data_IF_006249953635
#
_entry.id   IF_006249953635
#
_cell.length_a   1.000
_cell.length_b   1.000
_cell.length_c   1.000
_cell.angle_alpha   90.00
_cell.angle_beta   90.00
_cell.angle_gamma   90.00
#
_symmetry.space_group_name_H-M   'P 1'
#
loop_
_entity.id
_entity.type
_entity.pdbx_description
1 polymer ?
#
# COMPACT_ATOMS: atom_id res chain seq x y z
N UNK A 1 2.92 16.26 22.44
CA UNK A 1 3.81 17.06 21.58
C UNK A 1 3.53 16.32 19.64
N UNK A 2 3.30 14.93 19.86
CA UNK A 2 2.46 14.70 18.37
C UNK A 2 1.59 15.05 17.84
N UNK A 3 0.19 15.76 18.43
CA UNK A 3 -1.10 16.48 18.17
C UNK A 3 -0.65 17.74 17.90
N UNK A 4 0.73 18.97 18.47
CA UNK A 4 0.98 19.35 18.03
C UNK A 4 1.60 19.58 16.59
N UNK A 5 2.48 18.37 16.49
CA UNK A 5 3.13 18.14 14.93
C UNK A 5 2.18 18.76 13.96
N UNK A 6 0.75 17.55 14.01
CA UNK A 6 -0.15 17.40 13.40
C UNK A 6 -1.19 18.37 12.79
N UNK A 7 -1.27 19.47 13.61
CA UNK A 7 -1.75 20.52 13.45
C UNK A 7 -1.42 21.54 13.00
N UNK A 8 -0.33 21.96 13.10
CA UNK A 8 0.28 22.67 12.69
C UNK A 8 0.70 22.09 10.94
N UNK A 9 0.87 20.99 11.10
CA UNK A 9 1.19 20.17 9.20
C UNK A 9 -0.43 20.90 8.83
N UNK A 10 -1.27 20.66 9.43
CA UNK A 10 -2.53 20.90 8.97
C UNK A 10 -2.24 22.46 7.71
N UNK A 11 -1.90 23.31 9.53
CA UNK A 11 -2.12 24.71 8.78
C UNK A 11 -1.42 24.85 7.69
N UNK A 12 -0.28 24.18 7.91
CA UNK A 12 0.97 24.43 6.36
C UNK A 12 0.54 24.03 4.91
N UNK A 13 -0.32 22.72 5.13
CA UNK A 13 -0.79 22.16 4.23
C UNK A 13 -2.19 23.49 3.81
N UNK A 14 -2.93 24.51 4.10
CA UNK A 14 -3.27 24.98 3.36
C UNK A 14 -3.04 26.34 3.15
N UNK A 15 -1.59 26.62 3.20
CA UNK A 15 -0.67 27.67 2.63
C UNK A 15 0.05 26.49 1.08
N UNK A 16 0.42 25.84 1.48
CA UNK A 16 1.12 25.07 0.32
C UNK A 16 0.33 24.79 -0.98
N UNK A 17 -1.39 24.35 -0.34
CA UNK A 17 -2.07 23.72 -1.52
C UNK A 17 -2.88 25.58 -2.06
N UNK A 18 -2.74 26.48 -1.39
CA UNK A 18 -2.39 27.63 -2.01
C UNK A 18 -1.57 27.98 -3.42
N UNK A 19 -0.38 27.60 -3.11
CA UNK A 19 0.61 27.64 -4.33
C UNK A 19 0.58 26.36 -5.08
N UNK A 20 0.27 25.06 -4.45
CA UNK A 20 0.05 23.57 -5.57
C UNK A 20 -1.85 23.43 -4.96
N UNK A 21 -2.33 23.33 -6.56
CA UNK A 21 -3.78 22.94 -6.73
C UNK A 21 -3.77 21.68 -6.50
N UNK A 22 -3.12 20.79 -6.40
CA UNK A 22 -3.36 19.26 -5.77
C UNK A 22 -1.53 18.43 -5.26
N UNK A 23 -2.19 17.78 -4.27
CA UNK A 23 -1.59 16.61 -4.24
C UNK A 23 -0.05 16.17 -5.10
N UNK A 24 -0.42 16.06 -6.36
CA UNK A 24 0.44 15.58 -7.42
C UNK A 24 0.80 16.95 -7.83
N UNK A 25 0.76 18.31 -8.30
CA UNK A 25 1.48 19.14 -8.39
C UNK A 25 2.63 19.59 -7.71
N UNK A 26 1.93 18.91 -5.89
CA UNK A 26 3.09 19.43 -5.13
C UNK A 26 4.10 18.01 -5.00
N UNK A 27 4.18 16.87 -5.40
CA UNK A 27 4.93 15.53 -5.72
C UNK A 27 5.50 16.21 -6.41
N UNK A 28 5.04 16.18 -8.12
CA UNK A 28 5.97 16.48 -9.35
C UNK A 28 6.88 18.04 -8.96
N UNK A 29 6.69 19.24 -7.94
CA UNK A 29 7.73 19.92 -7.93
C UNK A 29 8.64 19.40 -6.74
N UNK A 30 8.18 18.61 -5.54
CA UNK A 30 9.87 17.98 -5.20
C UNK A 30 10.35 16.66 -5.83
N UNK A 31 9.77 16.17 -6.70
CA UNK A 31 10.42 15.11 -7.70
C UNK A 31 10.87 15.81 -8.51
N UNK A 32 10.88 17.02 -9.22
CA UNK A 32 11.64 17.67 -10.58
C UNK A 32 13.10 18.54 -9.85
N UNK A 33 12.46 18.44 -8.35
CA UNK A 33 14.09 19.51 -7.88
C UNK A 33 14.50 18.59 -6.54
N UNK A 34 14.23 17.24 -6.88
CA UNK A 34 15.05 16.94 -5.80
C UNK A 34 14.59 16.82 -3.74
N UNK A 35 13.40 17.63 -3.92
CA UNK A 35 13.60 17.55 -2.53
C UNK A 35 12.61 16.88 -1.56
N UNK A 36 13.49 16.03 -0.74
CA UNK A 36 13.28 14.73 -0.05
C UNK A 36 13.17 14.76 1.32
N UNK A 37 13.44 16.33 1.79
CA UNK A 37 13.47 17.17 3.42
C UNK A 37 13.05 18.44 3.10
N UNK A 38 12.68 19.15 4.54
CA UNK A 38 12.13 19.77 4.73
C UNK A 38 10.58 20.32 4.64
N UNK A 39 9.92 21.57 4.61
CA UNK A 39 8.78 21.99 5.36
C UNK A 39 7.55 21.18 3.87
N UNK A 40 7.91 21.48 2.77
CA UNK A 40 6.91 20.95 1.27
C UNK A 40 7.03 19.23 1.79
N UNK A 41 7.93 18.54 2.10
CA UNK A 41 8.08 17.13 1.65
C UNK A 41 7.04 16.81 2.94
N UNK A 42 7.46 16.95 4.26
CA UNK A 42 6.84 17.39 5.35
C UNK A 42 5.01 16.79 5.34
N UNK A 43 4.76 18.23 4.48
CA UNK A 43 3.45 18.33 4.14
C UNK A 43 2.99 17.03 3.10
N UNK A 44 3.89 16.87 2.45
CA UNK A 44 3.74 16.33 1.45
C UNK A 44 2.87 14.62 1.80
N UNK A 45 4.19 13.47 2.55
CA UNK A 45 4.36 13.15 3.70
C UNK A 45 2.98 12.55 4.29
N UNK A 46 2.39 13.91 5.24
CA UNK A 46 1.60 13.81 6.01
C UNK A 46 0.32 13.77 5.29
N UNK A 47 -0.08 14.40 3.94
CA UNK A 47 -1.23 14.11 3.30
C UNK A 47 -1.16 13.02 2.62
N UNK A 48 -0.03 12.21 1.79
CA UNK A 48 -0.38 10.51 1.69
C UNK A 48 -1.11 10.00 2.90
N UNK A 49 0.19 9.84 4.10
CA UNK A 49 0.22 9.33 5.24
C UNK A 49 -1.70 9.75 5.56
N UNK A 50 -2.32 10.31 5.82
CA UNK A 50 -3.38 11.05 6.07
C UNK A 50 -4.57 10.43 5.45
N UNK A 51 -4.04 9.87 3.89
CA UNK A 51 -4.90 8.64 3.38
C UNK A 51 -4.60 7.41 3.45
N UNK A 52 -3.77 7.04 4.18
CA UNK A 52 -3.02 5.72 4.51
C UNK A 52 -2.01 5.17 3.52
N UNK A 53 -1.61 5.94 2.80
CA UNK A 53 -0.77 5.21 1.89
C UNK A 53 0.19 5.88 2.03
N UNK A 54 1.13 5.70 1.09
CA UNK A 54 2.99 6.45 1.41
C UNK A 54 3.57 6.00 -0.22
N UNK A 55 4.24 7.41 -0.55
CA UNK A 55 4.92 7.54 -2.29
C UNK A 55 6.18 8.18 -2.20
N UNK A 56 7.14 6.95 -2.05
CA UNK A 56 8.42 7.73 -2.15
C UNK A 56 8.42 9.13 -3.16
N UNK A 57 9.30 10.05 -2.54
CA UNK A 57 9.74 10.91 -3.68
C UNK A 57 10.28 10.83 -4.56
N UNK A 58 11.22 9.94 -3.98
CA UNK A 58 12.32 9.55 -5.30
C UNK A 58 11.65 8.26 -5.92
N UNK A 59 10.19 8.32 -6.49
CA UNK A 59 9.62 7.41 -7.35
C UNK A 59 9.85 7.84 -8.83
N UNK A 60 9.59 7.98 -9.44
CA UNK A 60 9.14 8.23 -10.91
C UNK A 60 8.06 7.77 -11.79
N UNK A 61 7.61 8.74 -12.19
CA UNK A 61 6.10 8.48 -12.91
C UNK A 61 6.20 8.93 -14.71
N UNK A 62 6.10 8.30 -15.34
CA UNK A 62 6.28 8.98 -16.93
C UNK A 62 4.80 9.64 -16.87
N UNK A 63 3.38 9.87 -16.55
CA UNK A 63 2.56 10.77 -16.21
C UNK A 63 1.83 10.56 -14.49
N UNK A 64 0.75 11.31 -14.98
CA UNK A 64 -0.20 11.14 -13.30
C UNK A 64 -0.42 9.76 -13.55
N UNK A 65 -0.37 8.96 -12.02
CA UNK A 65 -1.08 7.80 -12.37
C UNK A 65 -2.85 7.92 -12.35
N UNK A 66 -3.65 6.97 -12.66
CA UNK A 66 -5.16 7.23 -12.39
C UNK A 66 -5.12 6.31 -10.86
N UNK A 67 -5.61 6.94 -9.92
CA UNK A 67 -6.09 6.43 -8.80
C UNK A 67 -7.35 5.77 -8.38
N UNK A 68 -8.19 4.86 -8.97
CA UNK A 68 -9.66 5.08 -8.72
C UNK A 68 -10.31 5.21 -7.25
N UNK A 69 -9.80 4.97 -6.23
CA UNK A 69 -9.90 4.92 -4.80
C UNK A 69 -9.14 5.22 -4.21
N UNK A 70 -8.51 7.00 -4.31
CA UNK A 70 -7.64 7.47 -4.09
C UNK A 70 -6.03 6.33 -3.40
N UNK A 71 -5.65 7.35 -2.72
CA UNK A 71 -4.32 6.46 -2.42
C UNK A 71 -4.63 5.80 -1.16
N UNK A 72 -5.82 4.82 -0.95
CA UNK A 72 -5.74 4.06 0.39
C UNK A 72 -5.08 2.74 0.23
N UNK A 73 -4.02 2.90 0.97
CA UNK A 73 -3.59 1.63 1.02
C UNK A 73 -2.11 1.26 -0.03
N UNK A 74 -2.50 2.66 -0.53
CA UNK A 74 -1.21 2.40 -2.00
C UNK A 74 0.15 2.82 -1.40
N UNK A 75 1.04 1.64 -0.99
CA UNK A 75 2.70 1.99 -0.92
C UNK A 75 3.45 2.05 -2.23
N UNK A 76 4.26 3.26 -2.28
CA UNK A 76 5.04 3.18 -3.78
C UNK A 76 6.20 3.11 -3.18
N UNK A 77 7.47 1.94 -2.77
CA UNK A 77 8.92 2.94 -2.91
C UNK A 77 9.68 3.43 -3.38
N UNK A 78 10.45 4.68 -2.82
CA UNK A 78 11.71 5.15 -3.42
C UNK A 78 12.19 4.63 -4.29
N UNK A 79 12.45 5.23 -5.70
CA UNK A 79 13.13 4.32 -6.77
C UNK A 79 12.65 3.52 -7.29
N UNK A 80 11.49 3.30 -7.08
CA UNK A 80 10.44 2.64 -8.14
C UNK A 80 9.72 3.51 -9.48
N UNK A 81 9.98 2.80 -10.35
CA UNK A 81 9.96 3.52 -11.97
C UNK A 81 8.00 3.21 -12.19
N UNK A 82 7.55 4.18 -12.52
CA UNK A 82 6.00 3.76 -13.30
C UNK A 82 6.14 4.40 -14.43
N UNK A 83 5.89 3.84 -15.50
CA UNK A 83 5.03 4.52 -17.46
C UNK A 83 3.75 5.58 -17.12
N UNK A 84 3.97 5.34 -18.38
CA UNK A 84 2.37 6.15 -18.33
C UNK A 84 1.12 5.48 -18.06
N UNK A 85 0.25 6.48 -18.19
CA UNK A 85 -1.12 5.97 -18.19
C UNK A 85 -1.36 4.68 -16.95
N UNK A 86 -0.42 4.63 -16.27
CA UNK A 86 -1.15 3.36 -14.96
C UNK A 86 -2.07 3.54 -14.39
N UNK A 87 -2.97 2.80 -14.07
CA UNK A 87 -4.37 2.63 -13.33
C UNK A 87 -3.57 1.81 -12.07
N UNK A 88 -4.12 2.38 -10.67
CA UNK A 88 -3.34 1.93 -9.70
C UNK A 88 -4.90 1.90 -8.30
N UNK A 89 -5.08 0.66 -8.20
CA UNK A 89 -6.17 0.55 -7.02
C UNK A 89 -5.86 0.75 -5.66
N UNK A 90 -7.02 0.76 -4.78
CA UNK A 90 -6.31 0.64 -3.39
C UNK A 90 -5.77 -0.67 -2.75
N UNK A 91 -5.05 -0.45 -2.07
CA UNK A 91 -4.15 -1.59 -1.55
C UNK A 91 -3.19 -2.43 -2.12
N UNK A 92 -2.39 -1.62 -2.93
CA UNK A 92 -1.51 -1.91 -4.18
C UNK A 92 -0.43 -1.36 -3.27
N UNK A 93 0.67 -2.64 -3.13
CA UNK A 93 2.04 -2.27 -3.10
C UNK A 93 3.12 -2.50 -4.26
N UNK A 94 4.01 -1.39 -4.26
CA UNK A 94 5.00 -1.34 -5.39
C UNK A 94 6.07 -1.12 -4.80
N UNK A 95 7.13 -1.98 -4.20
CA UNK A 95 7.89 -2.15 -3.06
C UNK A 95 9.45 -2.81 -3.70
N UNK A 96 10.13 -2.05 -2.92
CA UNK A 96 11.64 -2.80 -2.70
C UNK A 96 11.68 -3.72 -2.01
N UNK A 97 13.02 -4.60 -2.77
CA UNK A 97 13.43 -5.55 -1.62
C UNK A 97 15.26 -5.16 -1.11
N UNK A 98 15.35 -4.88 0.12
CA UNK A 98 16.36 -4.74 0.47
C UNK A 98 17.43 -5.72 2.13
N UNK A 99 16.88 -7.11 1.35
CA UNK A 99 17.37 -8.14 2.41
C UNK A 99 18.00 -8.44 1.83
N UNK A 100 19.38 -8.75 2.38
CA UNK A 100 20.93 -9.25 2.16
C UNK A 100 20.75 -11.25 1.42
N UNK A 101 21.35 -11.49 0.73
CA UNK A 101 21.17 -12.89 -0.01
C UNK A 101 19.86 -13.25 -0.65
N UNK A 102 18.73 -12.22 -1.20
CA UNK A 102 17.67 -12.08 -1.95
C UNK A 102 18.41 -11.51 -3.08
N UNK A 103 18.36 -12.72 -4.53
CA UNK A 103 18.62 -12.19 -5.99
C UNK A 103 17.35 -11.03 -6.50
N UNK A 104 16.52 -10.76 -5.42
CA UNK A 104 15.56 -9.49 -6.33
C UNK A 104 15.93 -8.04 -5.57
N UNK A 105 17.26 -7.96 -5.12
CA UNK A 105 17.31 -6.82 -4.21
C UNK A 105 17.13 -5.22 -5.18
N UNK A 106 16.37 -4.70 -5.10
CA UNK A 106 16.28 -3.48 -5.70
C UNK A 106 14.57 -2.74 -5.66
N UNK A 107 14.32 -1.75 -6.78
CA UNK A 107 12.62 -1.39 -7.25
C UNK A 107 12.62 -1.98 -8.40
N UNK A 108 11.19 -2.19 -8.50
CA UNK A 108 10.41 -2.76 -9.47
C UNK A 108 10.31 -1.21 -10.48
N UNK A 109 10.60 -1.68 -11.88
CA UNK A 109 10.31 -0.76 -13.07
C UNK A 109 8.82 -1.36 -13.81
N UNK A 110 7.85 -0.61 -13.86
CA UNK A 110 7.27 -0.91 -14.75
C UNK A 110 6.39 -0.19 -15.69
N UNK A 111 6.31 -0.51 -17.13
CA UNK A 111 5.96 0.17 -17.97
C UNK A 111 5.13 0.56 -18.26
N UNK A 112 4.61 1.57 -19.38
CA UNK A 112 3.64 2.48 -20.09
C UNK A 112 2.36 1.32 -20.37
N UNK A 113 1.07 1.72 -19.68
CA UNK A 113 -0.94 1.16 -19.96
C UNK A 113 -0.68 0.23 -19.07
N UNK A 114 0.11 -0.25 -17.97
CA UNK A 114 -0.43 -0.69 -16.51
C UNK A 114 -1.57 -0.13 -15.92
N UNK A 115 -2.50 -2.01 -16.00
CA UNK A 115 -3.65 -1.89 -14.64
C UNK A 115 -2.64 -2.90 -13.69
N UNK A 116 -2.83 -2.15 -13.12
CA UNK A 116 -2.42 -2.67 -11.60
C UNK A 116 -3.85 -2.88 -9.85
N UNK A 117 -4.61 -3.70 -10.05
CA UNK A 117 -5.57 -4.51 -9.70
C UNK A 117 -5.45 -4.12 -8.09
N UNK A 118 -6.49 -4.33 -7.09
CA UNK A 118 -6.43 -4.05 -5.86
C UNK A 118 -5.94 -5.41 -5.00
N UNK A 119 -5.05 -4.71 -4.02
CA UNK A 119 -4.22 -5.68 -3.48
C UNK A 119 -3.06 -6.23 -3.84
N UNK A 120 -3.00 -5.75 -4.99
CA UNK A 120 -1.79 -6.58 -5.66
C UNK A 120 -0.18 -5.74 -5.30
N UNK A 121 1.30 -7.44 -4.90
CA UNK A 121 1.67 -6.42 -4.54
C UNK A 121 2.82 -6.59 -5.57
N UNK A 122 3.57 -5.95 -6.65
CA UNK A 122 4.94 -5.62 -6.97
C UNK A 122 5.81 -5.88 -6.29
N UNK A 123 7.03 -6.90 -6.09
CA UNK A 123 8.15 -6.52 -5.63
C UNK A 123 9.42 -6.76 -5.72
N UNK A 124 10.83 -6.25 -5.50
CA UNK A 124 11.80 -6.33 -5.69
C UNK A 124 12.15 -5.39 -7.17
N UNK A 125 13.41 -6.32 -7.14
CA UNK A 125 14.10 -5.54 -9.02
C UNK A 125 13.61 -6.52 -10.23
N UNK A 126 12.29 -6.15 -10.41
CA UNK A 126 11.91 -6.56 -11.36
C UNK A 126 11.60 -5.91 -12.61
N UNK A 127 11.04 -6.40 -13.59
CA UNK A 127 10.63 -5.45 -14.75
C UNK A 127 9.55 -5.98 -15.22
N UNK A 128 8.26 -5.09 -15.32
CA UNK A 128 7.04 -5.43 -15.78
C UNK A 128 6.72 -4.35 -17.16
N UNK A 129 6.85 -5.21 -18.26
CA UNK A 129 6.81 -4.59 -19.79
C UNK A 129 5.33 -3.80 -19.73
N UNK A 130 4.87 -3.03 -21.05
CA UNK A 130 4.26 -1.97 -21.21
C UNK A 130 2.75 -3.26 -21.29
N UNK A 131 1.76 -2.41 -21.45
CA UNK A 131 0.12 -2.97 -21.58
C UNK A 131 -0.08 -4.29 -20.99
N UNK A 132 0.72 -4.12 -19.66
CA UNK A 132 0.24 -5.23 -18.42
C UNK A 132 -0.58 -5.34 -17.86
N UNK A 133 -1.44 -6.36 -17.42
CA UNK A 133 -2.24 -6.38 -16.08
C UNK A 133 -1.97 -7.20 -15.09
N UNK A 134 -2.06 -6.84 -13.79
CA UNK A 134 -1.98 -7.39 -12.92
C UNK A 134 -3.60 -7.41 -11.69
N UNK A 135 -3.56 -8.65 -11.82
CA UNK A 135 -5.36 -9.02 -10.72
C UNK A 135 -5.00 -8.93 -9.64
N UNK A 136 -6.05 -8.65 -9.56
CA UNK A 136 -6.69 -8.59 -7.10
C UNK A 136 -5.76 -8.96 -6.99
N UNK A 137 -4.67 -9.15 -6.40
CA UNK A 137 -3.95 -9.47 -4.72
C UNK A 137 -3.27 -10.56 -5.60
N UNK A 138 -3.18 -10.54 -7.02
CA UNK A 138 -1.56 -11.35 -7.91
C UNK A 138 -0.29 -10.36 -6.46
N UNK A 139 0.66 -11.43 -6.87
CA UNK A 139 2.12 -11.24 -6.42
C UNK A 139 3.17 -11.26 -6.80
N UNK A 140 3.37 -10.07 -7.69
CA UNK A 140 4.67 -10.58 -8.69
C UNK A 140 6.11 -10.17 -7.88
N UNK A 141 6.85 -10.93 -8.59
CA UNK A 141 8.13 -10.81 -8.07
C UNK A 141 9.24 -11.65 -9.03
N UNK A 142 8.41 -11.52 -10.25
CA UNK A 142 9.55 -12.04 -11.53
C UNK A 142 9.04 -10.86 -12.41
N UNK A 143 9.84 -11.01 -13.15
CA UNK A 143 9.61 -9.72 -14.91
C UNK A 143 8.81 -10.60 -15.23
N UNK A 144 8.09 -9.67 -16.00
CA UNK A 144 6.60 -9.83 -17.02
C UNK A 144 7.00 -8.84 -18.12
N UNK A 145 7.03 -9.78 -19.51
CA UNK A 145 7.26 -9.04 -20.67
C UNK A 145 5.96 -8.35 -21.17
N UNK A 146 6.08 -7.50 -22.32
CA UNK A 146 4.59 -7.06 -22.83
C UNK A 146 3.89 -7.86 -23.06
N UNK A 147 2.45 -7.08 -22.94
CA UNK A 147 0.97 -7.64 -23.25
C UNK A 147 0.89 -8.53 -22.06
N UNK A 148 1.16 -8.81 -20.79
CA UNK A 148 0.85 -9.80 -20.14
C UNK A 148 0.02 -9.70 -18.89
N UNK A 149 -0.78 -10.74 -18.40
CA UNK A 149 -1.90 -10.82 -17.13
C UNK A 149 -0.90 -11.63 -16.27
N UNK A 150 -0.82 -11.03 -15.17
CA UNK A 150 -0.57 -12.02 -13.68
C UNK A 150 -1.88 -11.94 -12.96
N UNK A 151 -2.34 -13.01 -12.57
CA UNK A 151 -3.30 -13.17 -11.81
C UNK A 151 -2.59 -14.48 -10.59
N UNK A 152 -4.15 -14.34 -10.18
CA UNK A 152 -3.59 -14.61 -8.40
C UNK A 152 -4.28 -16.13 -8.55
N UNK A 153 -3.44 -17.57 -7.93
CA UNK A 153 -4.42 -18.55 -7.79
C UNK A 153 -5.28 -18.66 -7.49
N UNK A 154 -6.00 -20.11 -8.82
CA UNK A 154 -7.70 -20.13 -7.79
C UNK A 154 -7.87 -20.43 -6.51
N UNK A 155 -8.66 -20.20 -6.30
CA UNK A 155 -9.48 -19.76 -4.46
C UNK A 155 -9.50 -21.32 -4.32
N UNK A 156 -9.28 -22.35 -3.43
CA UNK A 156 -9.43 -23.44 -3.32
C UNK A 156 -10.36 -23.53 -2.06
N UNK A 157 -11.50 -24.13 -2.24
CA UNK A 157 -12.28 -24.39 -1.25
C UNK A 157 -12.15 -25.55 -0.40
N UNK A 158 -11.91 -25.73 0.69
CA UNK A 158 -11.66 -27.28 1.69
C UNK A 158 -12.79 -27.32 2.76
N UNK A 159 -13.92 -28.15 2.42
CA UNK A 159 -14.87 -28.28 3.11
C UNK A 159 -14.05 -29.13 4.72
N UNK A 160 -14.55 -28.99 5.82
CA UNK A 160 -14.51 -29.73 7.15
C UNK A 160 -15.72 -30.48 7.37
N UNK A 161 -15.66 -31.55 7.96
CA UNK A 161 -16.91 -32.55 8.11
C UNK A 161 -16.87 -31.41 9.78
N UNK A 162 -16.41 -31.30 10.36
CA UNK A 162 -16.86 -30.38 11.87
C UNK A 162 -16.73 -28.87 11.36
N UNK A 163 -17.78 -28.31 12.01
CA UNK A 163 -17.48 -27.05 12.21
C UNK A 163 -16.24 -26.41 12.90
N UNK A 164 -16.13 -25.14 11.99
CA UNK A 164 -14.73 -24.42 12.63
C UNK A 164 -15.25 -23.49 13.56
N UNK A 165 -14.41 -23.57 14.65
CA UNK A 165 -14.51 -22.31 15.75
C UNK A 165 -14.11 -20.95 14.70
N UNK A 166 -14.56 -20.07 14.47
CA UNK A 166 -14.07 -18.74 13.88
C UNK A 166 -14.29 -17.76 14.83
N UNK A 167 -14.44 -18.12 16.20
CA UNK A 167 -14.36 -17.03 17.01
C UNK A 167 -13.14 -16.18 17.34
N UNK A 168 -13.19 -15.00 17.52
CA UNK A 168 -12.07 -14.15 17.30
C UNK A 168 -11.70 -14.14 19.04
N UNK A 169 -10.57 -14.01 19.52
CA UNK A 169 -10.39 -14.11 20.77
C UNK A 169 -8.83 -12.78 20.82
N UNK A 170 -9.35 -12.45 22.21
CA UNK A 170 -8.27 -11.58 22.51
C UNK A 170 -7.89 -12.15 24.01
N UNK A 171 -6.33 -11.87 24.45
CA UNK A 171 -6.11 -11.81 25.78
C UNK A 171 -6.11 -10.85 26.22
N UNK A 172 -6.99 -10.14 27.28
CA UNK A 172 -6.76 -9.30 28.35
C UNK A 172 -5.88 -9.05 29.28
N UNK A 173 -5.26 -7.55 29.49
CA UNK A 173 -4.55 -7.73 31.05
C UNK A 173 -5.12 -8.22 32.10
N UNK A 174 -6.01 -8.29 31.93
CA UNK A 174 -6.40 -9.66 33.55
C UNK A 174 -5.82 -10.97 33.23
N UNK A 175 -5.06 -11.46 32.05
CA UNK A 175 -4.91 -12.96 32.04
C UNK A 175 -5.60 -13.40 31.42
N UNK A 176 -7.04 -13.46 31.07
CA UNK A 176 -8.06 -13.95 30.73
C UNK A 176 -8.10 -13.86 29.26
N UNK A 177 -8.80 -14.94 28.31
CA UNK A 177 -8.52 -14.93 26.94
C UNK A 177 -10.29 -14.47 26.65
N UNK A 178 -10.92 -13.48 26.17
CA UNK A 178 -12.28 -13.16 25.65
C UNK A 178 -12.11 -13.45 24.47
N UNK A 179 -13.52 -13.76 24.01
CA UNK A 179 -14.17 -13.80 22.81
C UNK A 179 -15.22 -13.25 21.92
N UNK A 180 -15.27 -12.76 20.79
CA UNK A 180 -15.92 -11.58 20.14
C UNK A 180 -17.63 -12.25 20.27
N UNK A 181 -18.51 -12.27 20.55
CA UNK A 181 -20.13 -11.99 20.62
C UNK A 181 -21.12 -11.22 20.43
N UNK A 182 -21.60 -11.20 19.40
CA UNK A 182 -22.48 -10.24 19.51
C UNK A 182 -22.54 -8.94 19.90
N UNK A 183 -21.69 -8.41 19.47
CA UNK A 183 -21.25 -7.17 19.39
C UNK A 183 -20.42 -6.66 21.08
N UNK A 184 -20.02 -7.49 21.78
CA UNK A 184 -18.97 -7.59 22.77
C UNK A 184 -17.83 -8.71 23.25
N UNK A 185 -17.44 -8.30 23.84
CA UNK A 185 -16.29 -9.55 24.34
C UNK A 185 -16.61 -10.15 25.31
N UNK A 186 -17.09 -11.61 25.24
CA UNK A 186 -16.72 -12.44 26.48
C UNK A 186 -16.46 -13.54 26.69
N UNK A 187 -15.88 -13.70 28.09
CA UNK A 187 -15.07 -14.68 28.81
C UNK A 187 -15.21 -16.13 28.91
N UNK A 188 -14.50 -17.13 27.42
CA UNK A 188 -14.98 -18.40 27.64
C UNK A 188 -15.24 -19.24 28.75
N UNK A 189 -16.28 -19.60 29.23
CA UNK A 189 -16.69 -20.70 30.54
C UNK A 189 -15.67 -21.65 30.23
N UNK A 190 -14.93 -21.64 30.84
CA UNK A 190 -13.73 -22.79 30.83
C UNK A 190 -15.24 -24.06 31.38
N UNK A 191 -15.11 -24.85 30.35
CA UNK A 191 -16.14 -26.54 30.87
C UNK A 191 -15.41 -27.13 31.49
N UNK A 192 -15.30 -27.06 33.08
CA UNK A 192 -14.51 -27.88 34.13
C UNK A 192 -14.67 -29.33 33.72
N UNK A 193 -14.27 -30.34 32.80
CA UNK A 193 -14.69 -31.68 32.49
C UNK A 193 -13.79 -32.31 33.69
N UNK A 194 -14.99 -33.00 34.07
CA UNK A 194 -14.80 -33.84 35.15
C UNK A 194 -14.32 -35.24 34.84
#
# INVERSE_FOLDING_TARGET
MLILKNWLKEILSVFVFFRFRTLWDLYEHLAANNIKKGILASVFTYQVDKKGGYIGIGATFGSRPYFPHSLHGVFISEGSVIGKNAVIFQHVTIGAVRTRGSDCIGNPTIGDNCYIGAGAKIVGNIHIGNNCRIGANAVVYKDMPDNSIAVCAPTRVITKEAPLDNRFFLMCEDGCERYWDNGQFRKEETSVVQ
#
